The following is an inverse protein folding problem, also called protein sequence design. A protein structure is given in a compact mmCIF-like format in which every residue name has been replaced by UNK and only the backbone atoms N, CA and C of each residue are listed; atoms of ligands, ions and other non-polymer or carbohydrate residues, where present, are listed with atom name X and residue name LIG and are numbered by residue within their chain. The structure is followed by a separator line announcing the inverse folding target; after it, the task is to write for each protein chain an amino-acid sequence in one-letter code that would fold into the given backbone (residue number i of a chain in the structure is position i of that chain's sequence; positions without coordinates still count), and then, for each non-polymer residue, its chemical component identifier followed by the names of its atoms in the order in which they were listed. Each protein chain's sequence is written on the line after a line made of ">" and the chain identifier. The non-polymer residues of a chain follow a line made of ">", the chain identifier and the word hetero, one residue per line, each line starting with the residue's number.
data_IF_582872005468
#
_entry.id   IF_582872005468
#
_cell.length_a   1.000
_cell.length_b   1.000
_cell.length_c   1.000
_cell.angle_alpha   90.00
_cell.angle_beta   90.00
_cell.angle_gamma   90.00
#
_symmetry.space_group_name_H-M   'P 1'
#
loop_
_entity.id
_entity.type
_entity.pdbx_description
1 polymer ?
#
# COMPACT_ATOMS: atom_id res chain seq x y z
N UNK A 1 14.33 -5.44 -14.44
CA UNK A 1 14.43 -5.80 -12.68
C UNK A 1 12.88 -5.74 -12.23
N UNK A 2 12.12 -5.90 -12.02
CA UNK A 2 11.03 -5.25 -10.99
C UNK A 2 11.38 -5.51 -9.81
N UNK A 3 9.97 -4.43 -9.35
CA UNK A 3 10.38 -3.72 -7.83
C UNK A 3 10.06 -4.81 -6.36
N UNK A 4 8.96 -5.72 -7.21
CA UNK A 4 8.42 -6.64 -6.16
C UNK A 4 8.25 -7.97 -7.03
N UNK A 5 9.29 -8.94 -6.71
CA UNK A 5 9.08 -10.80 -7.36
C UNK A 5 8.64 -11.53 -6.16
N UNK A 6 7.41 -12.28 -6.86
CA UNK A 6 6.56 -13.85 -5.62
C UNK A 6 6.75 -14.42 -6.39
N UNK A 7 7.30 -15.72 -6.17
CA UNK A 7 7.14 -17.19 -6.54
C UNK A 7 6.74 -18.36 -5.66
N UNK A 8 5.75 -18.65 -5.75
CA UNK A 8 5.33 -19.83 -5.25
C UNK A 8 4.82 -19.23 -3.95
N UNK A 9 4.49 -18.29 -3.53
CA UNK A 9 4.82 -17.99 -1.67
C UNK A 9 3.22 -18.38 -1.17
N UNK A 10 3.68 -18.89 -0.34
CA UNK A 10 2.46 -20.04 0.40
C UNK A 10 2.77 -19.36 1.96
N UNK A 11 1.65 -19.02 2.78
CA UNK A 11 0.90 -19.21 3.73
C UNK A 11 0.08 -19.58 4.33
N UNK A 12 0.35 -20.58 5.52
CA UNK A 12 -0.32 -20.98 6.48
C UNK A 12 -0.16 -20.78 7.92
N UNK A 13 -1.72 -19.59 9.08
CA UNK A 13 -1.13 -19.53 10.07
C UNK A 13 -1.16 -21.06 10.76
N UNK A 14 -1.13 -20.78 12.46
CA UNK A 14 -0.77 -22.19 13.15
C UNK A 14 -2.19 -22.37 13.61
N UNK A 15 -2.54 -23.42 13.08
CA UNK A 15 -4.60 -23.95 13.67
C UNK A 15 -5.06 -23.20 12.68
N UNK A 16 -4.87 -23.00 11.32
CA UNK A 16 -5.77 -22.49 10.23
C UNK A 16 -5.31 -23.84 9.45
N UNK A 17 -6.61 -24.18 8.97
CA UNK A 17 -6.95 -25.26 8.03
C UNK A 17 -6.93 -24.88 6.71
N UNK A 18 -7.26 -23.77 6.15
CA UNK A 18 -6.83 -23.45 4.72
C UNK A 18 -5.53 -22.31 4.73
N UNK A 19 -5.22 -22.55 3.53
CA UNK A 19 -3.43 -21.15 3.62
C UNK A 19 -4.59 -20.33 3.35
N UNK A 20 -3.47 -18.92 4.16
CA UNK A 20 -3.84 -17.66 3.63
C UNK A 20 -3.42 -17.42 2.18
N UNK A 21 -2.34 -17.77 2.01
CA UNK A 21 -1.76 -17.61 0.60
C UNK A 21 -1.20 -19.00 -0.16
N UNK A 22 -2.26 -19.56 -1.23
CA UNK A 22 -1.69 -20.28 -1.55
C UNK A 22 -1.10 -20.54 -3.47
N UNK A 23 0.05 -20.63 -3.26
CA UNK A 23 1.37 -20.48 -4.10
C UNK A 23 1.32 -19.21 -5.15
N UNK A 24 0.79 -18.56 -4.40
CA UNK A 24 1.24 -16.91 -5.02
C UNK A 24 2.26 -16.47 -5.72
N UNK A 25 2.32 -16.47 -7.32
CA UNK A 25 3.58 -15.64 -8.26
C UNK A 25 3.06 -14.10 -9.15
N UNK A 26 3.95 -12.94 -8.45
CA UNK A 26 3.12 -11.94 -9.03
C UNK A 26 4.81 -11.57 -8.69
N UNK A 27 5.02 -10.40 -10.11
CA UNK A 27 5.80 -9.39 -10.63
C UNK A 27 5.13 -7.90 -10.76
N UNK A 28 5.81 -7.02 -10.05
CA UNK A 28 5.30 -5.36 -9.74
C UNK A 28 6.39 -4.97 -10.50
N UNK A 29 6.38 -4.17 -12.46
CA UNK A 29 6.77 -3.30 -12.91
C UNK A 29 7.92 -2.14 -11.50
N UNK A 30 8.51 -1.81 -12.05
CA UNK A 30 9.23 -0.57 -11.38
C UNK A 30 8.14 0.71 -11.75
N UNK A 31 8.49 1.88 -10.89
CA UNK A 31 7.69 3.03 -11.37
C UNK A 31 6.12 3.32 -11.86
N UNK A 32 5.77 1.80 -11.21
CA UNK A 32 4.14 1.43 -11.53
C UNK A 32 3.11 2.25 -10.19
N UNK A 33 2.30 2.66 -10.40
CA UNK A 33 1.50 2.52 -9.41
C UNK A 33 0.50 0.82 -9.52
N UNK A 34 0.80 -0.07 -8.66
CA UNK A 34 0.60 -1.16 -8.83
C UNK A 34 -1.11 -1.43 -7.77
N UNK A 35 -2.18 -2.02 -8.11
CA UNK A 35 -3.08 -2.18 -7.31
C UNK A 35 -3.39 -3.66 -6.91
N UNK A 36 -3.34 -4.48 -5.78
CA UNK A 36 -3.54 -5.71 -5.48
C UNK A 36 -4.41 -6.04 -4.42
N UNK A 37 -5.68 -6.57 -5.24
CA UNK A 37 -7.16 -6.01 -5.22
C UNK A 37 -8.03 -7.19 -4.85
N UNK A 38 -8.54 -6.94 -3.76
CA UNK A 38 -9.80 -8.46 -3.41
C UNK A 38 -10.69 -8.37 -2.60
N UNK A 39 -11.07 -8.99 -1.71
CA UNK A 39 -11.97 -9.14 -0.77
C UNK A 39 -11.09 -9.04 0.77
N UNK A 40 -11.71 -8.55 1.85
CA UNK A 40 -11.02 -8.88 2.83
C UNK A 40 -11.31 -10.53 3.14
N UNK A 41 -9.77 -10.75 3.77
CA UNK A 41 -9.83 -12.42 3.84
C UNK A 41 -8.59 -12.88 2.51
N UNK A 42 -8.45 -12.12 1.66
CA UNK A 42 -8.47 -12.55 0.03
C UNK A 42 -6.68 -13.17 0.32
N UNK A 43 -5.79 -13.00 1.29
CA UNK A 43 -4.87 -12.61 1.46
C UNK A 43 -3.65 -11.47 1.32
N UNK A 44 -4.05 -9.87 1.18
CA UNK A 44 -3.72 -8.75 0.96
C UNK A 44 -2.51 -8.78 2.58
N UNK A 45 -3.58 -8.33 3.12
CA UNK A 45 -2.50 -7.95 4.25
C UNK A 45 -1.59 -9.16 4.56
N UNK A 46 -1.40 -10.47 4.91
CA UNK A 46 -0.76 -11.38 4.92
C UNK A 46 0.58 -11.25 3.83
N UNK A 47 -0.03 -11.18 2.88
CA UNK A 47 1.26 -10.81 1.26
C UNK A 47 1.58 -9.62 1.72
N UNK A 48 1.22 -8.22 2.55
CA UNK A 48 1.89 -7.18 2.68
C UNK A 48 3.24 -7.78 3.77
N UNK A 49 2.99 -8.28 4.85
CA UNK A 49 3.25 -8.65 6.11
C UNK A 49 4.34 -9.19 5.77
N UNK A 50 4.29 -10.21 4.56
CA UNK A 50 5.39 -10.86 4.07
C UNK A 50 6.27 -9.92 3.67
N UNK A 51 6.23 -9.46 2.78
CA UNK A 51 7.19 -8.40 1.84
C UNK A 51 7.79 -7.29 3.09
N UNK A 52 7.31 -6.65 4.00
CA UNK A 52 7.98 -6.31 5.23
C UNK A 52 8.62 -6.72 6.06
N UNK A 53 8.05 -8.45 6.24
CA UNK A 53 9.21 -8.93 6.94
C UNK A 53 8.38 -8.90 8.47
N UNK A 54 7.12 -9.15 8.61
CA UNK A 54 6.50 -9.11 9.62
C UNK A 54 6.07 -10.06 10.34
N UNK A 55 5.53 -11.12 9.13
CA UNK A 55 5.27 -12.86 8.78
C UNK A 55 6.49 -13.28 8.01
N UNK A 56 6.87 -14.53 8.06
CA UNK A 56 7.21 -15.73 8.04
C UNK A 56 6.28 -16.31 6.50
N UNK A 57 6.69 -16.61 5.57
CA UNK A 57 6.03 -17.23 4.58
C UNK A 57 6.14 -18.78 5.15
N UNK A 58 5.40 -19.68 4.44
CA UNK A 58 5.61 -21.09 4.79
C UNK A 58 6.17 -21.96 3.65
N UNK A 59 5.96 -21.18 2.53
CA UNK A 59 7.19 -21.94 1.60
C UNK A 59 6.98 -21.05 0.53
N UNK A 60 8.14 -20.72 -0.64
CA UNK A 60 8.14 -20.04 -1.97
C UNK A 60 9.27 -18.81 -1.56
N UNK A 61 9.13 -17.75 -2.12
CA UNK A 61 10.30 -16.49 -1.94
C UNK A 61 9.34 -15.70 -2.58
N UNK A 62 10.43 -14.34 -2.03
CA UNK A 62 9.93 -12.65 -2.29
C UNK A 62 11.18 -11.89 -2.44
N UNK A 63 11.10 -11.29 -3.53
CA UNK A 63 12.12 -10.34 -3.23
C UNK A 63 11.72 -8.56 -3.90
N UNK A 64 11.97 -8.34 -2.71
CA UNK A 64 12.14 -6.55 -3.35
C UNK A 64 13.89 -5.81 -3.64
N UNK A 65 13.33 -5.18 -5.19
CA UNK A 65 14.67 -4.31 -5.30
C UNK A 65 15.74 -5.42 -6.21
N UNK A 66 15.35 -6.56 -5.91
CA UNK A 66 16.35 -7.28 -6.13
C UNK A 66 16.44 -8.43 -5.01
N UNK A 67 16.29 -8.11 -3.69
CA UNK A 67 17.12 -8.26 -2.27
C UNK A 67 15.99 -9.19 -1.81
N UNK A 68 16.57 -10.39 -1.23
CA UNK A 68 15.57 -11.21 -0.91
C UNK A 68 15.06 -10.89 0.42
N UNK A 69 13.77 -10.97 0.94
CA UNK A 69 12.93 -10.60 2.02
C UNK A 69 13.46 -11.36 3.25
N UNK A 70 13.41 -12.47 3.04
CA UNK A 70 14.54 -13.32 3.96
C UNK A 70 15.63 -13.55 4.38
N UNK A 71 16.47 -12.82 3.76
CA UNK A 71 17.79 -12.81 3.96
C UNK A 71 18.36 -11.04 4.06
N UNK A 72 17.76 -10.30 3.59
CA UNK A 72 18.50 -9.43 3.20
C UNK A 72 17.67 -7.90 3.65
N UNK A 73 16.31 -8.30 4.62
CA UNK A 73 15.26 -7.61 5.27
C UNK A 73 15.68 -6.15 5.87
N UNK A 74 16.77 -6.28 6.31
CA UNK A 74 17.66 -4.76 6.82
C UNK A 74 17.89 -3.66 5.66
N UNK A 75 18.19 -3.93 4.33
CA UNK A 75 18.74 -3.69 3.64
C UNK A 75 17.38 -2.87 2.93
N UNK A 76 16.24 -3.89 3.09
CA UNK A 76 15.31 -3.78 2.09
C UNK A 76 14.27 -2.75 2.77
N UNK A 77 14.16 -2.35 4.56
CA UNK A 77 13.63 -1.72 5.24
C UNK A 77 14.24 -0.18 5.29
N UNK A 78 15.36 0.08 4.55
CA UNK A 78 15.38 1.43 4.42
C UNK A 78 15.03 2.05 2.77
N UNK A 79 14.43 1.30 2.42
CA UNK A 79 14.21 1.45 0.82
C UNK A 79 12.47 1.51 0.72
N UNK A 80 11.88 1.02 1.95
CA UNK A 80 10.33 0.60 1.46
C UNK A 80 9.82 1.59 2.30
N UNK A 81 8.79 2.56 2.02
CA UNK A 81 7.57 3.54 3.21
C UNK A 81 6.59 1.56 3.26
N UNK A 82 6.18 1.95 4.85
CA UNK A 82 4.94 1.16 4.66
C UNK A 82 3.52 1.97 5.53
N UNK A 83 2.47 2.34 4.95
CA UNK A 83 1.54 2.78 5.61
C UNK A 83 0.32 1.63 5.56
N UNK A 84 0.00 1.12 6.51
CA UNK A 84 -0.70 0.24 7.43
C UNK A 84 -2.35 0.71 7.19
N UNK A 85 -3.33 0.20 7.68
CA UNK A 85 -4.51 0.19 7.22
C UNK A 85 -5.09 0.89 8.51
N UNK A 86 -4.61 0.29 9.92
CA UNK A 86 -4.56 0.97 11.11
C UNK A 86 -3.01 2.42 11.16
N UNK A 87 -4.15 3.19 11.45
CA UNK A 87 -3.12 4.54 12.23
C UNK A 87 -2.17 4.41 13.07
N UNK A 88 -0.71 4.17 12.66
CA UNK A 88 0.61 3.62 13.38
C UNK A 88 0.95 5.32 13.78
N UNK A 89 0.46 5.93 14.35
CA UNK A 89 0.86 7.25 14.90
C UNK A 89 0.45 7.44 16.35
N UNK A 90 1.36 7.79 17.44
CA UNK A 90 1.57 8.52 18.92
C UNK A 90 0.26 9.47 18.80
N UNK A 91 -0.85 8.92 19.17
CA UNK A 91 -2.20 10.28 19.47
C UNK A 91 -1.64 11.26 20.61
N UNK A 92 -0.75 11.06 21.42
CA UNK A 92 -0.45 11.83 22.58
C UNK A 92 0.74 13.08 22.18
N UNK A 93 1.28 13.21 20.64
CA UNK A 93 2.32 13.90 20.33
C UNK A 93 1.56 14.45 19.05
N UNK A 94 1.93 15.82 19.01
CA UNK A 94 1.75 16.47 17.65
C UNK A 94 1.95 16.12 16.01
N UNK A 95 1.39 16.13 15.44
CA UNK A 95 1.63 15.97 14.25
C UNK A 95 2.91 16.29 13.74
N UNK A 96 3.47 16.98 14.01
CA UNK A 96 5.11 17.41 13.28
C UNK A 96 5.98 16.66 14.49
N UNK A 97 5.46 16.05 15.47
CA UNK A 97 6.48 15.45 16.63
C UNK A 97 6.14 14.17 16.40
N UNK A 98 5.40 13.52 15.54
CA UNK A 98 5.26 12.21 14.73
C UNK A 98 6.08 12.30 13.69
N UNK A 99 5.82 13.21 12.92
CA UNK A 99 6.77 13.23 11.60
C UNK A 99 8.30 13.52 11.87
N UNK A 100 8.61 13.83 13.30
CA UNK A 100 9.86 14.61 13.44
C UNK A 100 10.90 12.93 14.06
N UNK A 101 9.99 12.09 14.55
CA UNK A 101 9.66 10.84 15.43
C UNK A 101 10.15 9.84 14.40
N UNK A 102 9.25 9.55 13.46
CA UNK A 102 9.39 8.88 12.15
C UNK A 102 10.93 9.30 11.13
N UNK A 103 10.69 10.21 10.91
CA UNK A 103 12.16 10.93 10.35
C UNK A 103 13.33 11.07 11.03
N UNK A 104 13.36 10.66 12.00
CA UNK A 104 14.82 10.64 13.11
C UNK A 104 15.06 8.62 12.84
N UNK A 105 13.88 7.97 13.04
CA UNK A 105 14.20 6.55 12.31
C UNK A 105 15.10 5.91 11.58
N UNK A 106 14.48 6.73 10.43
CA UNK A 106 15.08 6.58 9.19
C UNK A 106 16.21 7.59 8.80
N UNK A 107 17.10 8.01 9.93
CA UNK A 107 18.57 8.63 10.08
C UNK A 107 18.67 10.32 9.76
N UNK A 108 17.27 11.04 8.58
CA UNK A 108 16.63 12.25 9.12
C UNK A 108 17.05 12.99 9.78
N UNK A 109 17.68 14.09 10.01
CA UNK A 109 17.95 15.09 11.14
C UNK A 109 17.96 16.35 10.39
N UNK A 110 17.66 17.41 11.54
CA UNK A 110 17.89 18.87 11.28
C UNK A 110 17.10 19.58 10.46
N UNK A 111 17.72 20.30 10.02
CA UNK A 111 16.88 21.24 8.59
C UNK A 111 16.76 20.57 7.43
N UNK A 112 17.49 19.33 7.51
CA UNK A 112 16.36 18.40 6.28
C UNK A 112 15.57 18.17 6.39
N UNK A 113 15.03 17.29 7.91
CA UNK A 113 13.82 16.26 8.24
C UNK A 113 12.64 18.01 8.33
N UNK A 114 12.87 18.99 9.40
CA UNK A 114 12.15 20.04 9.09
C UNK A 114 11.98 20.48 8.02
N UNK A 115 12.72 20.82 6.58
CA UNK A 115 11.96 21.39 5.45
C UNK A 115 11.26 20.44 4.88
N UNK A 116 11.55 19.16 4.98
CA UNK A 116 10.68 18.16 4.53
C UNK A 116 9.26 17.98 5.10
N UNK A 117 9.60 17.83 6.39
CA UNK A 117 8.11 18.15 7.45
C UNK A 117 7.29 19.36 6.83
N UNK A 118 7.97 20.42 6.82
CA UNK A 118 6.58 21.83 6.49
C UNK A 118 6.34 21.60 4.96
N UNK A 119 6.93 20.98 4.22
CA UNK A 119 6.74 20.88 2.62
C UNK A 119 5.68 19.46 2.54
N UNK A 120 5.70 18.30 3.26
CA UNK A 120 4.40 17.41 3.06
C UNK A 120 3.10 17.75 4.29
N UNK A 121 3.21 18.78 5.29
CA UNK A 121 2.52 19.25 5.84
C UNK A 121 1.85 20.27 5.02
N UNK A 122 2.22 21.28 4.41
CA UNK A 122 1.83 22.03 3.69
C UNK A 122 1.10 21.51 2.15
N UNK A 123 1.75 20.70 1.55
CA UNK A 123 1.10 19.73 0.34
C UNK A 123 -0.41 19.04 0.83
N UNK A 124 -0.13 18.22 2.10
CA UNK A 124 -1.68 17.86 2.54
C UNK A 124 -2.20 18.82 3.31
N UNK A 125 -2.13 20.31 3.20
CA UNK A 125 -3.15 21.09 3.86
C UNK A 125 -2.94 21.41 5.24
N UNK A 126 -1.74 20.20 6.32
CA UNK A 126 -2.10 20.60 7.26
C UNK A 126 -0.78 21.82 8.19
N UNK A 127 -0.39 22.18 7.87
CA UNK A 127 0.21 23.45 8.21
C UNK A 127 -0.53 23.92 9.73
N UNK A 128 -1.54 24.82 9.24
CA UNK A 128 -2.34 24.89 11.04
C UNK A 128 -2.74 24.15 11.78
N UNK A 129 -2.40 23.00 11.39
CA UNK A 129 -2.79 21.99 12.19
C UNK A 129 -1.55 20.69 13.09
N UNK A 130 -0.25 21.35 12.47
CA UNK A 130 1.26 20.76 12.60
C UNK A 130 1.55 20.61 14.36
N UNK A 131 0.87 21.50 14.90
CA UNK A 131 1.52 21.65 16.67
C UNK A 131 -0.05 21.28 17.18
N UNK A 132 -1.00 20.95 16.72
CA UNK A 132 -1.56 20.08 17.71
C UNK A 132 -1.66 19.02 17.16
N UNK A 133 -2.15 17.87 18.79
CA UNK A 133 -2.12 16.65 19.13
C UNK A 133 -3.12 15.68 17.81
N UNK A 134 -2.20 14.71 17.93
CA UNK A 134 -2.87 13.45 16.77
C UNK A 134 -4.17 13.10 17.42
N UNK A 135 -4.31 12.77 18.55
CA UNK A 135 -5.91 12.45 19.20
C UNK A 135 -7.45 13.15 19.03
N UNK A 136 -6.56 14.93 18.37
CA UNK A 136 -7.71 16.38 17.79
C UNK A 136 -7.58 15.87 16.46
N UNK A 137 -7.13 15.07 15.48
CA UNK A 137 -7.68 14.75 14.46
C UNK A 137 -8.41 14.43 13.84
N UNK A 138 -8.75 14.69 12.40
CA UNK A 138 -10.10 14.04 11.68
C UNK A 138 -9.25 13.05 11.23
N UNK A 139 -10.11 11.50 10.89
CA UNK A 139 -9.96 10.67 10.25
C UNK A 139 -8.97 10.73 9.40
N UNK A 140 -9.58 11.59 8.21
CA UNK A 140 -8.65 11.83 7.44
C UNK A 140 -7.44 12.54 7.48
N UNK A 141 -7.49 13.46 7.96
CA UNK A 141 -5.91 14.29 8.77
C UNK A 141 -4.81 12.97 9.49
N UNK A 142 -5.28 12.27 10.32
CA UNK A 142 -4.66 10.99 10.52
C UNK A 142 -4.37 10.51 9.65
N UNK A 143 -4.93 10.21 8.17
CA UNK A 143 -4.77 9.26 7.08
C UNK A 143 -3.43 9.98 6.69
N UNK A 144 -3.95 11.55 6.14
CA UNK A 144 -2.59 11.94 5.60
C UNK A 144 -1.30 12.34 6.42
N UNK A 145 -1.12 12.35 7.59
CA UNK A 145 -0.16 11.95 8.91
C UNK A 145 0.43 10.92 8.16
N UNK A 146 -0.34 9.53 8.41
CA UNK A 146 0.47 8.47 8.22
C UNK A 146 1.30 8.25 7.14
N UNK A 147 0.12 8.51 6.05
CA UNK A 147 1.17 8.60 4.55
C UNK A 147 2.25 9.72 4.24
N UNK A 148 2.34 10.44 5.22
CA UNK A 148 3.71 11.35 5.12
C UNK A 148 4.71 10.76 5.74
N UNK A 149 4.68 10.25 7.11
CA UNK A 149 5.60 9.63 7.92
C UNK A 149 6.11 7.99 7.12
N UNK A 150 5.18 7.58 5.84
CA UNK A 150 5.42 6.11 5.12
C UNK A 150 6.66 7.14 3.89
N UNK A 151 6.41 8.30 3.94
CA UNK A 151 7.26 8.91 2.60
C UNK A 151 8.26 9.42 3.24
N UNK A 152 8.71 10.36 4.06
CA UNK A 152 9.85 11.17 4.40
C UNK A 152 11.23 10.79 4.42
N UNK A 153 10.97 9.33 4.20
CA UNK A 153 12.87 8.91 3.68
C UNK A 153 13.38 8.90 2.40
N UNK A 154 11.93 9.36 1.28
CA UNK A 154 12.12 8.67 -0.13
C UNK A 154 12.37 7.90 -0.48
N UNK A 155 11.05 7.03 -0.39
CA UNK A 155 11.57 5.28 -0.47
C UNK A 155 11.44 5.19 -2.08
N UNK A 156 12.25 3.77 -2.39
CA UNK A 156 11.81 3.44 -3.65
C UNK A 156 10.66 2.74 -4.28
N UNK A 157 9.88 1.82 -2.63
CA UNK A 157 9.15 1.21 -3.23
C UNK A 157 7.62 1.72 -1.91
N UNK A 158 6.90 2.44 -2.01
CA UNK A 158 5.48 2.45 -0.86
C UNK A 158 4.64 1.37 -1.22
N UNK A 159 4.40 0.61 0.17
CA UNK A 159 3.31 0.40 0.58
C UNK A 159 2.09 0.17 1.37
N UNK A 160 0.97 0.63 0.55
CA UNK A 160 0.32 1.10 1.14
C UNK A 160 -0.89 0.09 1.23
N UNK A 161 -1.63 -0.36 2.55
CA UNK A 161 -2.69 -0.97 3.30
C UNK A 161 -3.84 -0.79 3.36
N UNK A 162 -4.55 -0.67 2.22
CA UNK A 162 -5.72 0.26 2.37
C UNK A 162 -5.89 1.43 2.82
N UNK A 163 -5.17 2.26 2.57
CA UNK A 163 -4.92 3.66 2.67
C UNK A 163 -5.80 4.54 2.67
N UNK A 164 -7.50 4.80 1.57
CA UNK A 164 -8.56 5.29 1.82
C UNK A 164 -9.52 5.02 2.47
N UNK A 165 -9.19 3.77 3.24
CA UNK A 165 -10.81 3.48 4.06
C UNK A 165 -10.73 4.37 5.19
N UNK A 166 -11.90 4.26 5.57
CA UNK A 166 -12.55 5.32 6.58
C UNK A 166 -12.55 6.62 6.50
N UNK A 167 -11.98 7.20 5.43
CA UNK A 167 -12.06 8.41 4.61
C UNK A 167 -12.93 9.46 4.03
N UNK A 168 -13.00 10.93 3.92
CA UNK A 168 -14.00 11.29 3.33
C UNK A 168 -13.67 11.60 1.82
N UNK A 169 -14.57 11.69 1.11
CA UNK A 169 -14.49 11.83 -0.65
C UNK A 169 -13.06 12.99 -0.79
N UNK A 170 -13.07 13.96 -0.03
CA UNK A 170 -12.37 14.80 -0.47
C UNK A 170 -10.85 14.34 -0.07
N UNK A 171 -10.57 13.94 1.21
CA UNK A 171 -9.39 13.45 1.40
C UNK A 171 -9.33 12.45 0.88
N UNK A 172 -9.54 11.36 0.39
CA UNK A 172 -9.60 10.26 -0.95
C UNK A 172 -9.24 10.61 -2.03
N UNK A 173 -10.01 11.49 -2.56
CA UNK A 173 -9.42 12.31 -3.60
C UNK A 173 -8.23 13.07 -3.54
N UNK A 174 -7.75 13.81 -2.54
CA UNK A 174 -6.47 13.98 -2.30
C UNK A 174 -5.20 13.10 -2.23
N UNK A 175 -5.16 12.44 -1.40
CA UNK A 175 -4.64 11.29 -1.31
C UNK A 175 -4.08 10.30 -2.67
N UNK A 176 -5.45 10.19 -3.42
CA UNK A 176 -5.06 9.80 -5.02
C UNK A 176 -4.26 10.31 -5.87
N UNK A 177 -4.59 11.50 -5.70
CA UNK A 177 -4.07 12.72 -6.60
C UNK A 177 -2.35 13.01 -6.39
N UNK A 178 -2.14 13.60 -5.01
CA UNK A 178 -0.74 12.86 -4.57
C UNK A 178 -0.25 11.60 -4.72
N UNK A 179 -0.40 10.51 -4.98
CA UNK A 179 0.25 9.20 -5.30
C UNK A 179 0.23 9.37 -6.51
N UNK A 180 -0.53 9.42 -7.94
CA UNK A 180 0.16 9.92 -9.17
C UNK A 180 0.95 11.02 -9.05
N UNK A 181 0.82 11.64 -8.70
CA UNK A 181 1.91 13.18 -8.86
C UNK A 181 3.31 12.80 -8.58
N UNK A 182 3.56 12.29 -6.91
CA UNK A 182 4.51 11.49 -6.50
C UNK A 182 5.13 10.47 -6.97
N UNK A 183 4.44 9.30 -7.68
CA UNK A 183 4.85 8.52 -8.62
C UNK A 183 5.33 9.14 -9.75
N UNK A 184 4.71 10.07 -10.40
CA UNK A 184 5.47 10.52 -11.91
C UNK A 184 6.61 10.76 -11.28
N UNK A 185 6.59 11.85 -10.67
CA UNK A 185 7.64 12.84 -10.06
C UNK A 185 8.61 12.27 -9.61
N UNK A 186 9.11 11.06 -8.98
CA UNK A 186 9.93 10.39 -8.05
C UNK A 186 10.21 9.56 -8.85
N UNK A 187 9.06 8.55 -9.64
CA UNK A 187 9.90 7.23 -10.61
C UNK A 187 9.96 6.07 -9.09
N UNK A 188 9.18 6.34 -8.37
CA UNK A 188 8.43 5.02 -7.03
C UNK A 188 7.93 4.36 -7.79
N UNK A 189 7.93 3.18 -6.76
CA UNK A 189 6.95 2.05 -7.58
C UNK A 189 5.56 1.97 -6.16
N UNK A 190 4.41 1.96 -6.48
CA UNK A 190 3.51 2.09 -5.51
C UNK A 190 2.93 0.75 -5.20
N UNK A 191 2.85 -0.32 -4.25
CA UNK A 191 2.31 -0.91 -4.42
C UNK A 191 0.69 -0.79 -3.07
N UNK A 192 -0.56 -1.11 -3.98
CA UNK A 192 -1.63 -0.47 -3.24
C UNK A 192 -2.48 -1.47 -3.36
N UNK A 193 -2.95 -1.63 -2.06
CA UNK A 193 -3.97 -2.82 -1.97
C UNK A 193 -5.45 -1.73 -1.33
N UNK A 194 -5.94 -2.59 -1.77
CA UNK A 194 -7.91 -2.29 -1.85
C UNK A 194 -9.01 -3.54 -1.95
N UNK A 195 -10.18 -3.22 -1.09
CA UNK A 195 -10.90 -3.55 -2.02
C UNK A 195 -12.68 -2.76 -2.61
N UNK A 196 -11.66 -1.39 -3.11
CA UNK A 196 -12.90 -0.50 -3.66
C UNK A 196 -12.05 -0.76 -5.04
N UNK A 197 -12.73 -1.29 -6.12
CA UNK A 197 -12.24 -1.88 -7.36
C UNK A 197 -12.62 -0.52 -8.37
N UNK A 198 -13.64 0.73 -7.96
CA UNK A 198 -13.59 1.62 -8.76
C UNK A 198 -12.55 2.57 -8.53
N UNK A 199 -11.89 2.89 -7.31
CA UNK A 199 -10.65 3.39 -6.77
C UNK A 199 -9.48 2.76 -7.68
N UNK A 200 -9.29 1.51 -7.57
CA UNK A 200 -8.00 1.10 -8.09
C UNK A 200 -7.84 0.85 -9.48
N UNK A 201 -9.17 0.98 -10.16
CA UNK A 201 -9.48 1.26 -11.60
C UNK A 201 -8.79 2.07 -12.28
N UNK A 202 -9.18 3.54 -11.63
CA UNK A 202 -8.54 5.27 -11.84
C UNK A 202 -7.15 5.43 -11.11
N UNK A 203 -7.00 4.66 -10.12
CA UNK A 203 -5.29 5.26 -9.49
C UNK A 203 -4.47 4.13 -10.14
N UNK A 204 -4.46 2.61 -10.76
CA UNK A 204 -3.57 2.01 -10.61
C UNK A 204 -3.39 2.03 -12.44
N UNK A 205 -2.11 1.60 -12.64
CA UNK A 205 -1.19 1.41 -13.82
C UNK A 205 -1.67 -0.18 -14.27
N UNK A 206 -1.30 -0.87 -13.40
CA UNK A 206 -1.88 -2.29 -13.33
C UNK A 206 -2.76 -3.26 -12.25
N UNK A 207 -3.11 -4.02 -12.37
CA UNK A 207 -3.85 -4.72 -10.79
C UNK A 207 -3.64 -5.90 -11.05
N UNK A 208 -3.34 -6.49 -9.82
CA UNK A 208 -3.53 -8.19 -9.34
C UNK A 208 -4.80 -8.41 -8.73
N UNK A 209 -5.39 -9.39 -9.12
CA UNK A 209 -7.07 -9.52 -8.50
C UNK A 209 -6.21 -10.68 -7.61
N UNK A 210 -6.58 -10.72 -6.31
CA UNK A 210 -6.09 -11.93 -5.21
C UNK A 210 -7.81 -12.66 -5.01
N UNK A 211 -8.29 -13.69 -4.39
CA UNK A 211 -8.85 -14.23 -3.99
C UNK A 211 -8.53 -16.09 -3.78
N UNK A 212 -9.38 -16.20 -1.83
CA UNK A 212 -8.80 -17.44 -1.49
C UNK A 212 -7.06 -17.80 -1.29
N UNK A 213 -6.07 -16.38 -1.40
CA UNK A 213 -5.02 -16.69 -1.41
C UNK A 213 -4.08 -16.95 -2.88
N UNK A 214 -5.17 -16.64 -3.65
CA UNK A 214 -4.76 -17.09 -5.12
C UNK A 214 -4.92 -15.93 -6.14
N UNK A 215 -3.93 -15.62 -7.08
CA UNK A 215 -4.02 -14.69 -7.90
C UNK A 215 -5.14 -15.69 -9.29
N UNK A 216 -6.25 -14.30 -9.26
CA UNK A 216 -7.25 -14.75 -10.53
C UNK A 216 -6.95 -14.45 -11.48
N UNK A 217 -6.38 -13.03 -11.63
CA UNK A 217 -5.98 -12.19 -13.13
C UNK A 217 -5.23 -11.31 -12.29
N UNK A 218 -4.29 -10.79 -13.76
CA UNK A 218 -3.23 -9.69 -13.39
C UNK A 218 -3.08 -8.88 -14.75
N UNK A 219 -3.12 -8.23 -15.04
CA UNK A 219 -3.13 -6.98 -16.05
C UNK A 219 -3.34 -5.28 -16.25
N UNK A 220 -2.84 -4.26 -16.92
CA UNK A 220 -3.84 -3.14 -16.94
C UNK A 220 -5.03 -3.19 -16.79
N UNK A 221 -5.73 -2.36 -15.84
CA UNK A 221 -7.42 -2.36 -15.39
C UNK A 221 -8.02 -2.54 -17.29
N UNK A 222 -7.87 -1.43 -18.01
CA UNK A 222 -8.84 -1.21 -19.50
C UNK A 222 -8.46 -2.45 -20.05
N UNK A 223 -7.35 -3.33 -20.12
CA UNK A 223 -6.84 -4.21 -20.68
C UNK A 223 -7.58 -5.82 -20.16
N UNK A 224 -8.04 -5.84 -18.75
CA UNK A 224 -8.55 -7.20 -18.49
C UNK A 224 -9.74 -6.68 -18.14
N UNK A 225 -10.70 -5.31 -18.34
CA UNK A 225 -11.89 -5.43 -18.70
C UNK A 225 -12.37 -5.24 -19.72
N UNK A 226 -11.59 -4.68 -21.17
CA UNK A 226 -12.05 -5.12 -22.30
C UNK A 226 -11.51 -6.38 -22.97
N UNK A 227 -11.20 -7.79 -22.54
CA UNK A 227 -10.99 -8.93 -22.78
C UNK A 227 -12.46 -9.75 -22.28
N UNK A 228 -12.89 -9.44 -21.72
CA UNK A 228 -14.29 -10.05 -21.06
C UNK A 228 -15.73 -9.30 -21.82
N UNK A 229 -16.52 -10.74 -22.32
CA UNK A 229 -17.95 -9.55 -22.44
C UNK A 229 -18.41 -9.04 -21.50
N UNK A 230 -19.22 -8.21 -22.10
CA UNK A 230 -19.98 -7.12 -20.85
C UNK A 230 -19.59 -6.91 -19.91
N UNK A 231 -18.36 -6.79 -19.74
CA UNK A 231 -17.52 -5.97 -18.96
C UNK A 231 -17.25 -4.80 -18.95
N UNK A 232 -17.50 -3.95 -18.07
CA UNK A 232 -17.52 -2.76 -18.34
C UNK A 232 -17.07 -1.77 -16.84
N UNK A 233 -16.42 -2.82 -16.08
CA UNK A 233 -15.55 -2.02 -14.89
C UNK A 233 -14.80 -3.04 -13.97
N UNK A 234 -13.76 -2.82 -13.24
CA UNK A 234 -12.78 -3.96 -12.32
C UNK A 234 -13.90 -4.51 -11.80
N UNK A 235 -15.23 -4.24 -10.72
CA UNK A 235 -16.13 -4.68 -10.53
C UNK A 235 -16.98 -5.23 -10.94
N UNK A 236 -17.17 -5.29 -12.09
CA UNK A 236 -18.17 -6.40 -13.12
C UNK A 236 -16.62 -7.21 -13.31
N UNK A 237 -15.78 -6.80 -13.88
CA UNK A 237 -14.61 -8.49 -13.89
C UNK A 237 -14.64 -9.10 -12.44
N UNK A 238 -14.29 -8.70 -11.13
CA UNK A 238 -14.22 -9.27 -10.36
C UNK A 238 -15.26 -10.24 -9.88
N UNK A 239 -16.65 -9.51 -9.83
CA UNK A 239 -18.07 -10.61 -9.85
C UNK A 239 -18.39 -11.98 -11.21
N UNK A 240 -17.38 -11.53 -11.85
CA UNK A 240 -17.27 -12.71 -13.36
C UNK A 240 -16.46 -13.87 -13.16
N UNK A 241 -15.44 -13.18 -12.34
CA UNK A 241 -14.08 -14.07 -12.60
C UNK A 241 -14.45 -15.00 -11.01
N UNK A 242 -15.43 -14.17 -9.79
CA UNK A 242 -15.35 -15.22 -8.08
C UNK A 242 -16.47 -15.65 -8.28
N UNK A 243 -17.83 -15.67 -8.93
CA UNK A 243 -19.15 -15.53 -8.99
C UNK A 243 -19.62 -14.72 -7.51
N UNK A 244 -18.99 -13.66 -7.15
CA UNK A 244 -19.74 -13.04 -6.29
C UNK A 244 -19.12 -11.41 -6.37
N UNK A 245 -19.61 -10.48 -4.94
CA UNK A 245 -19.55 -9.29 -5.00
C UNK A 245 -18.19 -8.80 -4.20
N UNK A 246 -17.72 -8.51 -4.56
CA UNK A 246 -16.55 -7.34 -3.41
C UNK A 246 -17.74 -6.82 -1.97
N UNK A 247 -18.13 -7.22 -1.29
CA UNK A 247 -18.95 -6.65 -0.50
C UNK A 247 -18.28 -6.84 0.73
N UNK A 248 -18.21 -6.38 1.75
CA UNK A 248 -17.59 -6.51 3.51
C UNK A 248 -18.89 -6.91 4.10
N UNK A 249 -18.42 -8.09 4.63
CA UNK A 249 -19.39 -8.63 5.54
C UNK A 249 -19.02 -8.55 7.11
#
# INVERSE_FOLDING_TARGET
>A
MPAVSIHSLCKTYKDAVEPSLNSISLEIPRATIFGFLGPNGAGKTTTLSILCGLVKATSGSAKILGKDVSKELKEIKKCIGMVPQDIALFPTLTGQENLTYFGNLYGLKGKVLENKIEHYLDTFGLTNNAHKRVSQYSGGMKRRINLIAGILHDPQLLILDEPTVGVDVQSRKMISDFLKSYNKANGITILYTSHMLDEAEKLCDEVAIIDHGKIVTQGAPQTLIAQQENCHSLEALFIQLTGRSVRDH
#
